data_IF_223456733948
#
_entry.id   IF_223456733948
#
_cell.length_a   1.000
_cell.length_b   1.000
_cell.length_c   1.000
_cell.angle_alpha   90.00
_cell.angle_beta   90.00
_cell.angle_gamma   90.00
#
_symmetry.space_group_name_H-M   'P 1'
#
loop_
_entity.id
_entity.type
_entity.pdbx_description
1 polymer ?
#
# COMPACT_ATOMS: atom_id res chain seq x y z
N UNK A 1 74.94 12.44 -73.89
CA UNK A 1 74.49 13.50 -73.73
C UNK A 1 73.70 13.55 -72.33
N UNK A 2 74.21 13.75 -71.33
CA UNK A 2 73.24 13.74 -69.98
C UNK A 2 73.53 15.46 -69.51
N UNK A 3 72.31 15.92 -70.20
CA UNK A 3 71.96 16.82 -68.97
C UNK A 3 70.78 17.58 -69.28
N UNK A 4 69.80 16.76 -69.46
CA UNK A 4 68.01 16.74 -69.66
C UNK A 4 67.48 16.35 -67.80
N UNK A 5 68.35 15.38 -67.29
CA UNK A 5 67.56 14.59 -66.31
C UNK A 5 68.03 15.51 -65.11
N UNK A 6 69.16 16.02 -64.97
CA UNK A 6 69.34 16.93 -64.06
C UNK A 6 68.65 18.03 -64.00
N UNK A 7 68.02 18.83 -64.57
CA UNK A 7 67.28 20.16 -64.53
C UNK A 7 65.91 19.91 -63.97
N UNK A 8 65.46 18.64 -64.52
CA UNK A 8 63.97 18.50 -63.93
C UNK A 8 63.76 17.76 -63.28
N UNK A 9 64.48 17.23 -62.45
CA UNK A 9 65.21 17.34 -61.25
C UNK A 9 65.07 17.92 -60.06
N UNK A 10 65.74 18.84 -60.31
CA UNK A 10 66.27 20.39 -59.61
C UNK A 10 65.37 21.08 -59.51
N UNK A 11 64.56 21.40 -60.44
CA UNK A 11 62.96 21.79 -60.91
C UNK A 11 62.24 21.64 -59.86
N UNK A 12 61.85 20.15 -59.85
CA UNK A 12 61.14 19.36 -58.83
C UNK A 12 61.82 19.43 -57.58
N UNK A 13 62.82 19.28 -57.10
CA UNK A 13 63.56 19.73 -55.64
C UNK A 13 62.78 20.73 -55.40
N UNK A 14 63.41 22.20 -56.46
CA UNK A 14 62.59 23.48 -55.68
C UNK A 14 61.33 23.21 -55.35
N UNK A 15 60.41 23.18 -56.15
CA UNK A 15 59.11 22.65 -55.70
C UNK A 15 58.57 22.08 -55.08
N UNK A 16 59.43 20.86 -54.41
CA UNK A 16 59.23 20.46 -52.84
C UNK A 16 59.23 20.93 -51.58
N UNK A 17 60.82 21.83 -51.82
CA UNK A 17 61.60 23.00 -50.81
C UNK A 17 60.27 24.06 -51.07
N UNK A 18 59.44 24.91 -51.70
CA UNK A 18 58.41 25.95 -51.53
C UNK A 18 57.31 24.40 -51.38
N UNK A 19 56.99 23.82 -51.45
CA UNK A 19 55.79 22.97 -50.69
C UNK A 19 56.14 23.26 -49.14
N UNK A 20 57.47 22.51 -49.01
CA UNK A 20 58.20 22.27 -47.71
C UNK A 20 57.89 24.03 -46.57
N UNK A 21 58.30 24.50 -47.07
CA UNK A 21 58.31 25.78 -46.67
C UNK A 21 57.00 26.72 -46.76
N UNK A 22 55.82 26.45 -47.40
CA UNK A 22 54.58 26.60 -47.25
C UNK A 22 53.92 26.06 -46.56
N UNK A 23 53.81 24.43 -46.02
CA UNK A 23 53.84 24.12 -45.11
C UNK A 23 54.29 23.84 -43.65
N UNK A 24 54.86 24.18 -43.59
CA UNK A 24 55.69 25.09 -42.09
C UNK A 24 55.32 26.32 -42.27
N UNK A 25 54.90 26.98 -42.62
CA UNK A 25 53.99 28.58 -42.25
C UNK A 25 52.61 28.10 -42.26
N UNK A 26 52.28 26.87 -42.92
CA UNK A 26 50.49 26.89 -42.73
C UNK A 26 50.57 25.68 -41.30
N UNK A 27 51.49 25.15 -40.70
CA UNK A 27 51.09 24.26 -39.38
C UNK A 27 51.20 24.68 -38.37
N UNK A 28 51.47 25.94 -37.95
CA UNK A 28 51.10 26.90 -36.65
C UNK A 28 49.35 27.65 -36.68
N UNK A 29 48.87 27.77 -37.80
CA UNK A 29 47.51 28.19 -38.61
C UNK A 29 46.67 26.52 -38.28
N UNK A 30 47.24 25.45 -38.79
CA UNK A 30 46.49 24.10 -38.74
C UNK A 30 46.26 23.59 -37.53
N UNK A 31 47.26 24.14 -36.28
CA UNK A 31 46.74 23.68 -35.22
C UNK A 31 46.20 24.27 -34.39
N UNK A 32 46.22 25.79 -34.56
CA UNK A 32 45.53 26.84 -33.99
C UNK A 32 43.61 26.59 -34.47
N UNK A 33 43.68 26.11 -35.82
CA UNK A 33 42.64 26.08 -36.42
C UNK A 33 41.78 24.16 -35.91
N UNK A 34 42.42 23.36 -35.71
CA UNK A 34 42.21 22.48 -34.60
C UNK A 34 41.76 22.59 -33.12
N UNK A 35 42.55 23.24 -32.81
CA UNK A 35 42.27 23.69 -30.53
C UNK A 35 41.09 24.30 -31.33
N UNK A 36 40.82 25.46 -31.94
CA UNK A 36 39.62 26.20 -32.46
C UNK A 36 38.14 25.06 -32.50
N UNK A 37 38.44 24.03 -33.40
CA UNK A 37 37.27 23.37 -33.54
C UNK A 37 36.96 22.10 -32.11
N UNK A 38 38.41 21.85 -31.55
CA UNK A 38 37.77 21.51 -30.34
C UNK A 38 37.42 22.38 -29.12
N UNK A 39 37.44 23.33 -29.39
CA UNK A 39 37.00 24.23 -27.96
C UNK A 39 35.26 25.24 -28.98
N UNK A 40 34.61 24.30 -30.23
CA UNK A 40 33.37 24.63 -30.40
C UNK A 40 32.62 23.56 -30.21
N UNK A 41 33.31 22.28 -30.54
CA UNK A 41 33.03 21.52 -30.05
C UNK A 41 32.56 20.48 -28.64
N UNK A 42 33.34 21.59 -27.77
CA UNK A 42 33.20 21.48 -26.00
C UNK A 42 31.88 22.10 -26.06
N UNK A 43 31.86 23.48 -26.54
CA UNK A 43 30.83 24.75 -26.81
C UNK A 43 29.39 24.17 -27.34
N UNK A 44 29.41 23.74 -28.29
CA UNK A 44 28.57 23.04 -29.06
C UNK A 44 27.62 22.24 -27.84
N UNK A 45 28.44 20.98 -27.50
CA UNK A 45 27.93 19.44 -26.34
C UNK A 45 27.33 20.35 -25.08
N UNK A 46 27.95 21.34 -24.44
CA UNK A 46 27.50 22.01 -23.54
C UNK A 46 26.12 23.34 -23.45
N UNK A 47 25.80 23.37 -24.62
CA UNK A 47 24.85 24.17 -25.60
C UNK A 47 23.41 23.03 -25.00
N UNK A 48 24.15 21.95 -26.13
CA UNK A 48 23.06 21.13 -26.08
C UNK A 48 22.81 20.51 -24.62
N UNK A 49 23.89 20.08 -23.73
CA UNK A 49 23.58 19.75 -22.73
C UNK A 49 22.53 20.91 -21.56
N UNK A 50 22.69 22.13 -21.71
CA UNK A 50 21.90 23.04 -21.12
C UNK A 50 20.39 22.82 -21.92
N UNK A 51 20.08 23.10 -22.96
CA UNK A 51 19.07 22.86 -23.84
C UNK A 51 18.28 21.46 -22.96
N UNK A 52 18.77 20.26 -22.67
CA UNK A 52 18.25 19.03 -22.75
C UNK A 52 18.04 19.16 -21.06
N UNK A 53 18.87 19.88 -19.84
CA UNK A 53 18.47 20.51 -18.98
C UNK A 53 17.21 21.20 -18.63
N UNK A 54 17.31 21.95 -19.92
CA UNK A 54 16.11 22.88 -19.48
C UNK A 54 14.98 22.38 -19.89
N UNK A 55 14.53 21.65 -20.95
CA UNK A 55 13.31 20.66 -21.49
C UNK A 55 12.89 19.70 -20.18
N UNK A 56 13.82 19.19 -19.85
CA UNK A 56 13.58 18.50 -18.77
C UNK A 56 13.18 19.07 -17.54
N UNK A 57 13.41 20.18 -17.01
CA UNK A 57 13.02 21.11 -16.38
C UNK A 57 11.53 21.79 -16.30
N UNK A 58 11.36 21.92 -17.67
CA UNK A 58 9.77 22.55 -17.95
C UNK A 58 9.05 20.97 -17.94
N UNK A 59 9.33 20.10 -18.28
CA UNK A 59 8.76 18.96 -18.26
C UNK A 59 8.25 18.40 -16.81
N UNK A 60 9.27 18.49 -16.01
CA UNK A 60 9.03 17.90 -14.69
C UNK A 60 8.58 19.38 -13.97
N UNK A 61 8.36 20.36 -14.64
CA UNK A 61 7.45 21.33 -14.25
C UNK A 61 5.69 21.31 -14.54
N UNK A 62 5.60 20.76 -15.57
CA UNK A 62 4.89 20.79 -16.11
C UNK A 62 3.74 19.44 -15.19
N UNK A 63 4.37 18.34 -15.08
CA UNK A 63 3.81 17.05 -14.73
C UNK A 63 3.78 18.22 -13.06
N UNK A 64 4.65 18.43 -11.82
CA UNK A 64 4.30 19.20 -10.48
C UNK A 64 3.03 19.80 -10.90
N UNK A 65 2.66 20.85 -11.74
CA UNK A 65 1.78 21.37 -11.92
C UNK A 65 0.27 20.55 -12.05
N UNK A 66 0.55 19.93 -13.15
CA UNK A 66 -0.68 18.56 -13.59
C UNK A 66 -0.89 17.88 -12.04
N UNK A 67 0.24 17.43 -11.65
CA UNK A 67 -0.11 16.67 -10.25
C UNK A 67 -0.73 17.63 -8.90
N UNK A 68 -0.41 19.04 -9.28
CA UNK A 68 -1.33 20.11 -8.33
C UNK A 68 -2.61 20.21 -8.12
N UNK A 69 -2.89 19.92 -9.65
CA UNK A 69 -4.50 20.40 -9.91
C UNK A 69 -5.25 19.37 -9.43
N UNK A 70 -4.57 17.64 -9.68
CA UNK A 70 -5.40 16.77 -9.16
C UNK A 70 -5.28 16.33 -7.63
N UNK A 71 -4.16 16.69 -6.97
CA UNK A 71 -4.10 16.75 -5.52
C UNK A 71 -5.22 17.60 -4.75
N UNK A 72 -5.69 18.94 -5.53
CA UNK A 72 -7.08 19.29 -5.10
C UNK A 72 -7.88 18.56 -4.69
N UNK A 73 -8.04 17.49 -5.83
CA UNK A 73 -9.24 16.88 -5.79
C UNK A 73 -9.99 15.79 -4.87
N UNK A 74 -8.18 15.09 -4.23
CA UNK A 74 -7.89 14.58 -3.66
C UNK A 74 -8.83 14.28 -2.24
N UNK A 75 -8.97 15.55 -1.16
CA UNK A 75 -9.91 15.43 0.14
C UNK A 75 -11.42 15.15 -0.40
N UNK A 76 -11.80 15.96 -1.08
CA UNK A 76 -13.13 15.96 -1.58
C UNK A 76 -13.66 14.23 -2.40
N UNK A 77 -12.38 13.80 -2.87
CA UNK A 77 -12.93 11.67 -2.74
C UNK A 77 -12.74 11.49 -1.84
N UNK A 78 -11.70 11.89 -0.98
CA UNK A 78 -11.69 11.29 0.54
C UNK A 78 -13.09 11.27 1.71
N UNK A 79 -13.68 12.36 1.39
CA UNK A 79 -14.60 12.53 2.05
C UNK A 79 -15.83 12.34 1.24
N UNK A 80 -16.23 11.76 0.24
CA UNK A 80 -17.09 10.88 -0.24
C UNK A 80 -17.19 9.66 0.04
N UNK A 81 -15.52 9.08 -0.30
CA UNK A 81 -15.15 7.80 0.52
C UNK A 81 -15.20 7.27 1.66
N UNK A 82 -15.38 8.19 3.03
CA UNK A 82 -15.61 8.34 3.95
C UNK A 82 -16.95 8.46 4.36
N UNK A 83 -18.02 8.87 3.46
CA UNK A 83 -19.25 9.14 3.93
C UNK A 83 -19.87 7.42 3.59
N UNK A 84 -19.19 7.22 2.26
CA UNK A 84 -19.87 5.59 1.69
C UNK A 84 -19.13 4.42 2.86
N UNK A 85 -18.46 5.01 2.91
CA UNK A 85 -17.55 3.72 4.12
C UNK A 85 -18.50 3.82 5.48
N UNK A 86 -19.26 4.54 6.07
CA UNK A 86 -19.72 4.94 7.12
C UNK A 86 -21.05 4.28 6.62
N UNK A 87 -21.48 4.79 5.37
CA UNK A 87 -23.04 4.12 4.93
C UNK A 87 -23.14 2.85 5.02
N UNK A 88 -21.88 2.25 4.53
CA UNK A 88 -21.76 0.54 4.51
C UNK A 88 -21.67 -0.02 5.94
N UNK A 89 -21.06 0.75 6.86
CA UNK A 89 -20.75 0.46 8.08
C UNK A 89 -22.04 0.67 9.21
N UNK A 90 -22.89 1.59 8.78
CA UNK A 90 -24.48 1.51 10.02
C UNK A 90 -25.24 0.27 9.09
N UNK A 91 -25.29 0.17 8.04
CA UNK A 91 -25.96 -0.90 7.49
C UNK A 91 -25.70 -2.46 7.82
N UNK A 92 -24.20 -2.83 7.63
CA UNK A 92 -23.72 -3.58 8.10
C UNK A 92 -23.89 -4.28 9.69
N UNK A 93 -23.39 -2.93 10.03
CA UNK A 93 -24.04 -3.42 11.92
C UNK A 93 -25.44 -3.25 12.42
N UNK A 94 -26.03 -2.80 11.31
CA UNK A 94 -28.29 -3.04 11.59
C UNK A 94 -28.13 -4.21 11.59
N UNK A 95 -27.42 -5.24 10.01
CA UNK A 95 -27.37 -6.39 10.10
C UNK A 95 -27.77 -7.77 10.99
N UNK A 96 -25.93 -7.18 11.35
CA UNK A 96 -25.67 -7.61 12.47
C UNK A 96 -26.06 -7.90 14.03
N UNK A 97 -26.82 -6.62 14.00
CA UNK A 97 -27.96 -5.83 14.98
C UNK A 97 -29.34 -7.04 14.81
N UNK A 98 -29.84 -7.15 14.00
CA UNK A 98 -30.98 -7.95 13.57
C UNK A 98 -30.52 -9.53 13.91
N UNK A 99 -29.64 -9.78 13.03
CA UNK A 99 -29.10 -11.35 13.67
C UNK A 99 -28.86 -11.94 14.70
N UNK A 100 -28.19 -10.51 15.45
CA UNK A 100 -28.14 -11.04 16.78
C UNK A 100 -29.58 -11.15 17.76
N UNK A 101 -30.89 -9.96 17.79
CA UNK A 101 -32.18 -10.51 17.79
C UNK A 101 -32.80 -11.94 17.61
N UNK A 102 -32.73 -11.95 15.99
CA UNK A 102 -33.30 -12.68 15.93
C UNK A 102 -32.34 -14.19 16.48
N UNK A 103 -31.02 -14.46 16.89
CA UNK A 103 -30.82 -15.64 17.35
C UNK A 103 -31.07 -15.50 19.04
N UNK A 104 -31.33 -14.46 19.39
CA UNK A 104 -32.12 -14.38 20.79
C UNK A 104 -33.92 -14.32 21.31
N UNK A 105 -34.21 -14.12 20.20
CA UNK A 105 -35.42 -14.73 20.04
C UNK A 105 -35.95 -16.32 19.68
N UNK A 106 -34.46 -16.86 19.01
CA UNK A 106 -35.24 -18.38 18.85
C UNK A 106 -34.29 -19.24 20.16
N UNK A 107 -33.34 -18.32 20.82
CA UNK A 107 -33.14 -19.07 21.99
C UNK A 107 -34.31 -19.66 22.93
N UNK A 108 -34.80 -17.79 23.00
CA UNK A 108 -36.76 -18.20 23.44
C UNK A 108 -37.31 -19.03 23.16
N UNK A 109 -37.67 -19.23 21.23
CA UNK A 109 -38.34 -20.66 21.04
C UNK A 109 -38.14 -21.98 21.77
N UNK A 110 -36.94 -21.91 21.37
CA UNK A 110 -35.70 -23.43 21.90
C UNK A 110 -35.67 -23.74 23.88
N UNK A 111 -35.73 -22.38 24.74
CA UNK A 111 -36.23 -22.65 25.82
C UNK A 111 -37.00 -23.01 26.14
N UNK A 112 -38.39 -23.02 25.33
CA UNK A 112 -40.07 -23.17 25.27
C UNK A 112 -40.26 -24.67 24.88
N UNK A 113 -39.38 -25.01 24.01
CA UNK A 113 -39.77 -26.27 23.45
C UNK A 113 -38.98 -27.15 24.15
N UNK A 114 -37.75 -26.59 24.94
CA UNK A 114 -36.73 -27.78 26.18
C UNK A 114 -37.46 -27.77 27.13
N UNK A 115 -38.11 -26.96 27.89
CA UNK A 115 -39.77 -26.76 29.14
C UNK A 115 -40.82 -28.07 28.48
N UNK A 116 -41.27 -27.28 27.53
CA UNK A 116 -42.80 -28.32 26.97
C UNK A 116 -41.79 -29.87 26.95
N UNK A 117 -40.44 -30.18 26.14
CA UNK A 117 -40.30 -31.60 26.28
C UNK A 117 -39.80 -32.24 27.85
N UNK A 118 -39.35 -31.14 28.46
CA UNK A 118 -38.81 -31.82 29.98
C UNK A 118 -40.33 -32.20 30.96
N UNK A 119 -41.22 -31.20 30.57
CA UNK A 119 -42.43 -31.32 31.24
C UNK A 119 -43.36 -33.15 30.38
N UNK A 120 -43.40 -33.19 29.49
CA UNK A 120 -44.16 -33.86 29.06
C UNK A 120 -43.41 -35.52 29.15
N UNK A 121 -42.00 -35.43 28.78
CA UNK A 121 -41.40 -36.63 28.94
C UNK A 121 -41.11 -36.78 30.15
N UNK A 122 -41.22 -36.16 31.08
CA UNK A 122 -40.90 -36.14 32.83
C UNK A 122 -42.05 -36.65 32.90
N UNK A 123 -43.55 -36.17 32.70
CA UNK A 123 -44.84 -37.10 33.15
C UNK A 123 -45.02 -38.50 32.45
N UNK A 124 -44.42 -38.62 31.29
CA UNK A 124 -44.03 -40.05 31.20
C UNK A 124 -43.44 -40.91 31.77
N UNK A 125 -42.02 -40.47 32.27
CA UNK A 125 -40.95 -41.40 32.93
C UNK A 125 -41.57 -41.45 34.50
N UNK A 126 -42.23 -40.50 35.24
CA UNK A 126 -42.98 -40.98 36.50
C UNK A 126 -43.96 -41.53 36.30
N UNK A 127 -44.89 -41.84 35.06
CA UNK A 127 -45.89 -42.39 35.05
C UNK A 127 -45.11 -43.83 34.76
N UNK A 128 -44.22 -44.06 33.97
CA UNK A 128 -43.06 -45.66 34.07
C UNK A 128 -41.98 -46.04 35.34
N UNK A 129 -42.64 -45.55 36.58
CA UNK A 129 -41.61 -45.45 37.78
C UNK A 129 -39.89 -45.22 37.23
N UNK A 130 -40.18 -44.42 36.38
CA UNK A 130 -38.33 -43.83 36.06
C UNK A 130 -37.95 -42.42 36.99
N UNK A 131 -36.78 -42.43 36.87
CA UNK A 131 -36.30 -41.43 37.90
C UNK A 131 -36.05 -40.00 36.64
N UNK A 132 -36.53 -39.04 36.55
CA UNK A 132 -36.65 -37.72 35.13
C UNK A 132 -35.15 -37.14 35.39
N UNK A 133 -34.60 -37.45 36.78
CA UNK A 133 -33.40 -36.18 36.62
C UNK A 133 -32.25 -36.57 35.62
N UNK A 134 -32.28 -37.62 34.90
CA UNK A 134 -30.98 -38.32 33.98
C UNK A 134 -31.70 -37.62 32.28
N UNK A 135 -32.88 -37.34 32.84
CA UNK A 135 -33.92 -36.61 31.06
C UNK A 135 -33.35 -35.47 30.72
N UNK A 136 -33.40 -34.40 31.57
CA UNK A 136 -33.19 -33.20 31.90
C UNK A 136 -31.78 -32.81 30.98
N UNK A 137 -30.34 -33.85 31.42
CA UNK A 137 -28.97 -34.30 30.55
C UNK A 137 -29.28 -34.32 29.27
N UNK A 138 -30.22 -35.00 29.06
CA UNK A 138 -29.91 -36.00 27.54
C UNK A 138 -31.15 -35.10 26.41
N UNK A 139 -31.83 -33.96 27.14
CA UNK A 139 -32.97 -33.18 26.42
C UNK A 139 -31.83 -31.82 26.48
N UNK A 140 -30.99 -31.23 27.25
CA UNK A 140 -29.73 -30.16 27.44
C UNK A 140 -29.02 -30.19 26.48
N UNK A 141 -28.57 -31.42 25.71
CA UNK A 141 -27.47 -32.17 24.65
C UNK A 141 -27.85 -31.46 23.25
N UNK A 142 -29.33 -31.60 22.76
CA UNK A 142 -30.48 -31.50 21.67
C UNK A 142 -30.74 -30.02 21.75
N UNK A 143 -30.73 -29.15 22.99
CA UNK A 143 -31.58 -27.83 23.09
C UNK A 143 -29.89 -27.09 23.22
N UNK A 144 -30.49 -25.31 22.70
CA UNK A 144 -28.85 -24.70 22.84
C UNK A 144 -28.40 -23.77 22.17
N UNK A 145 -27.07 -23.14 21.75
CA UNK A 145 -26.86 -22.80 20.57
C UNK A 145 -26.56 -23.17 19.74
N UNK A 146 -26.67 -24.18 19.24
CA UNK A 146 -26.12 -25.13 18.19
C UNK A 146 -27.70 -25.63 17.76
N UNK A 147 -28.77 -25.91 18.45
CA UNK A 147 -30.40 -25.82 17.82
C UNK A 147 -30.96 -24.97 17.45
N UNK A 148 -30.45 -23.31 18.13
CA UNK A 148 -30.15 -21.56 17.62
C UNK A 148 -29.48 -21.79 16.21
N UNK A 149 -28.70 -21.76 16.17
CA UNK A 149 -27.85 -21.71 14.94
C UNK A 149 -28.66 -22.86 13.55
N UNK A 150 -29.28 -23.89 13.51
CA UNK A 150 -30.13 -24.81 13.05
C UNK A 150 -31.09 -24.33 12.64
N UNK A 151 -31.90 -23.47 13.54
CA UNK A 151 -33.39 -22.88 13.23
C UNK A 151 -32.57 -21.75 12.29
N UNK A 152 -31.98 -20.96 12.73
CA UNK A 152 -31.44 -19.69 12.12
C UNK A 152 -31.15 -20.06 10.53
N UNK A 153 -30.70 -21.33 10.46
CA UNK A 153 -30.26 -21.88 9.15
C UNK A 153 -31.05 -22.34 8.20
N UNK A 154 -32.32 -23.23 8.88
CA UNK A 154 -33.22 -23.35 8.22
C UNK A 154 -34.41 -22.18 7.71
N UNK A 155 -34.24 -21.03 8.09
CA UNK A 155 -35.25 -19.81 8.12
C UNK A 155 -34.76 -19.14 7.01
N UNK A 156 -33.15 -18.97 7.06
CA UNK A 156 -32.36 -18.25 6.09
C UNK A 156 -30.91 -18.89 6.02
N UNK A 157 -30.93 -19.79 4.80
CA UNK A 157 -29.62 -20.59 4.37
C UNK A 157 -28.69 -19.61 4.05
N UNK A 158 -27.43 -19.64 4.70
CA UNK A 158 -26.17 -18.43 4.49
C UNK A 158 -26.41 -17.32 4.95
N UNK A 159 -27.45 -16.91 5.58
CA UNK A 159 -27.17 -15.64 6.43
C UNK A 159 -26.05 -15.27 7.00
N UNK A 160 -25.04 -14.59 5.96
CA UNK A 160 -23.82 -14.08 6.44
C UNK A 160 -23.98 -12.49 5.82
N UNK A 161 -23.04 -11.60 6.25
CA UNK A 161 -22.97 -10.25 6.60
C UNK A 161 -23.14 -9.75 4.75
N UNK A 162 -21.98 -10.48 4.11
CA UNK A 162 -21.80 -10.39 3.07
C UNK A 162 -22.43 -10.68 1.47
N UNK A 163 -23.45 -11.73 2.21
CA UNK A 163 -24.33 -12.06 1.04
C UNK A 163 -24.18 -11.27 -0.44
N UNK A 164 -24.33 -11.97 -1.48
CA UNK A 164 -24.21 -11.61 -3.31
C UNK A 164 -22.93 -10.13 -3.37
N UNK A 165 -22.36 -9.58 -2.29
CA UNK A 165 -21.12 -9.24 -2.49
C UNK A 165 -20.06 -9.42 -3.34
N UNK A 166 -19.77 -8.79 -4.42
CA UNK A 166 -19.08 -9.12 -5.16
C UNK A 166 -17.49 -9.15 -4.78
N UNK A 167 -16.61 -10.58 -4.13
CA UNK A 167 -15.33 -10.06 -3.43
C UNK A 167 -14.55 -10.53 -4.37
N UNK A 168 -14.62 -9.80 -5.61
CA UNK A 168 -13.19 -10.82 -6.71
C UNK A 168 -12.72 -9.79 -6.79
N UNK A 169 -13.08 -8.76 -6.83
CA UNK A 169 -11.82 -7.41 -6.56
C UNK A 169 -11.31 -7.22 -5.42
N UNK A 170 -9.59 -6.79 -5.48
CA UNK A 170 -9.13 -6.89 -4.35
C UNK A 170 -9.36 -5.86 -3.37
N UNK A 171 -9.74 -4.50 -3.82
CA UNK A 171 -10.42 -3.52 -3.46
C UNK A 171 -11.60 -3.59 -2.54
N UNK A 172 -12.48 -4.45 -2.92
CA UNK A 172 -13.78 -4.73 -2.32
C UNK A 172 -13.61 -5.47 -1.30
N UNK A 173 -12.52 -6.42 -1.40
CA UNK A 173 -12.01 -7.50 -0.33
C UNK A 173 -11.58 -6.49 0.81
N UNK A 174 -10.57 -5.62 0.47
CA UNK A 174 -10.20 -4.83 1.49
C UNK A 174 -11.03 -3.94 2.42
N UNK A 175 -11.94 -3.19 1.68
CA UNK A 175 -13.09 -1.94 2.05
C UNK A 175 -14.14 -3.05 3.33
N UNK A 176 -14.18 -4.63 2.37
CA UNK A 176 -15.12 -5.23 3.26
C UNK A 176 -14.68 -5.53 4.45
N UNK A 177 -13.26 -6.33 4.59
CA UNK A 177 -12.19 -6.47 5.58
C UNK A 177 -12.55 -5.61 6.95
N UNK A 178 -11.95 -4.82 6.26
CA UNK A 178 -11.91 -3.13 7.37
C UNK A 178 -13.26 -3.13 7.80
N UNK A 179 -14.66 -3.07 7.16
CA UNK A 179 -16.06 -2.81 7.42
C UNK A 179 -16.39 -4.37 8.74
N UNK A 180 -16.14 -5.29 8.02
CA UNK A 180 -16.74 -6.21 9.11
C UNK A 180 -15.76 -6.32 10.38
N UNK A 181 -14.68 -6.18 10.50
CA UNK A 181 -13.59 -6.11 11.25
C UNK A 181 -14.23 -5.21 12.68
N UNK A 182 -14.25 -4.13 11.75
CA UNK A 182 -14.63 -2.69 12.82
C UNK A 182 -16.01 -3.04 13.57
N UNK A 183 -17.29 -3.73 12.57
CA UNK A 183 -18.63 -4.46 12.63
C UNK A 183 -18.43 -5.48 14.08
N UNK A 184 -17.57 -6.32 14.07
CA UNK A 184 -17.43 -7.66 14.61
C UNK A 184 -16.55 -7.50 16.30
N UNK A 185 -15.53 -6.62 16.05
CA UNK A 185 -14.43 -5.94 17.19
C UNK A 185 -15.49 -5.14 18.28
N UNK A 186 -16.15 -4.74 18.03
CA UNK A 186 -17.42 -3.82 18.83
C UNK A 186 -18.02 -5.01 19.48
N UNK A 187 -18.31 -5.57 18.87
CA UNK A 187 -18.99 -6.51 19.70
C UNK A 187 -18.53 -8.01 20.42
N UNK A 188 -16.99 -7.64 20.48
CA UNK A 188 -16.78 -8.39 21.96
C UNK A 188 -15.68 -7.93 22.71
N UNK A 189 -16.45 -7.37 24.06
CA UNK A 189 -15.88 -6.81 24.60
C UNK A 189 -14.68 -7.57 26.13
N UNK A 190 -14.13 -8.52 25.10
CA UNK A 190 -12.63 -9.44 25.38
C UNK A 190 -11.52 -9.15 24.55
N UNK A 191 -10.54 -8.19 25.26
CA UNK A 191 -9.17 -8.43 24.69
C UNK A 191 -8.57 -7.59 23.82
N UNK A 192 -8.61 -6.60 23.18
CA UNK A 192 -7.81 -6.00 22.22
C UNK A 192 -7.54 -4.60 23.13
N UNK A 193 -6.26 -4.35 24.11
CA UNK A 193 -6.24 -3.15 24.37
C UNK A 193 -5.00 -2.54 23.28
N UNK A 194 -5.38 -1.71 22.95
CA UNK A 194 -4.18 -0.86 22.27
C UNK A 194 -3.34 -1.21 22.57
N UNK A 195 -2.10 -1.75 22.12
CA UNK A 195 -1.02 -0.77 22.09
C UNK A 195 0.15 -0.13 21.87
N UNK A 196 -0.33 1.27 22.62
CA UNK A 196 0.11 2.30 22.84
C UNK A 196 1.52 2.10 22.49
N UNK A 197 1.84 1.94 21.30
CA UNK A 197 3.83 2.19 21.54
C UNK A 197 3.93 3.76 22.03
N UNK A 198 5.10 3.27 23.00
CA UNK A 198 5.73 4.31 23.96
C UNK A 198 6.70 5.45 23.07
N UNK A 199 5.99 6.23 22.78
CA UNK A 199 6.94 7.12 22.56
C UNK A 199 7.59 7.55 23.79
N UNK A 200 8.43 7.77 24.35
CA UNK A 200 9.44 8.22 25.35
C UNK A 200 11.19 7.49 25.15
N UNK A 201 11.42 8.02 23.83
CA UNK A 201 12.87 8.26 24.19
C UNK A 201 13.10 8.73 24.79
N UNK A 202 13.84 8.09 26.26
CA UNK A 202 14.47 9.12 26.96
C UNK A 202 15.55 8.77 26.62
N UNK A 203 16.10 10.14 26.47
CA UNK A 203 17.52 10.38 26.21
C UNK A 203 18.07 9.97 27.70
N UNK A 204 18.96 9.00 27.74
CA UNK A 204 20.30 8.54 28.57
C UNK A 204 21.51 9.92 28.64
N UNK A 205 20.58 10.97 29.33
CA UNK A 205 21.94 11.86 29.19
C UNK A 205 23.04 11.68 30.11
N UNK A 206 24.14 10.70 29.72
CA UNK A 206 25.37 10.10 30.25
C UNK A 206 26.17 11.75 30.85
N UNK A 207 26.01 11.48 32.38
CA UNK A 207 26.82 12.15 33.67
C UNK A 207 28.41 11.85 33.36
N UNK A 208 29.05 12.63 33.02
CA UNK A 208 30.58 12.92 33.06
C UNK A 208 31.02 12.96 34.45
N UNK A 209 31.61 12.48 35.20
CA UNK A 209 32.05 12.81 36.78
C UNK A 209 33.12 13.41 36.41
N UNK A 210 33.10 14.73 37.25
CA UNK A 210 34.49 15.60 37.62
C UNK A 210 35.56 15.26 38.49
N UNK A 211 36.68 14.90 37.26
CA UNK A 211 37.94 14.61 37.75
C UNK A 211 38.62 15.53 38.74
N UNK A 212 39.05 15.82 40.29
CA UNK A 212 39.80 17.02 40.54
C UNK A 212 40.81 17.13 40.44
N UNK A 213 41.12 18.07 38.95
CA UNK A 213 42.93 18.95 39.08
C UNK A 213 43.11 19.83 40.33
N UNK A 214 44.33 19.04 40.88
CA UNK A 214 44.72 20.06 41.73
C UNK A 214 45.65 21.95 41.62
N UNK A 215 45.29 22.18 42.36
CA UNK A 215 45.94 24.02 42.49
C UNK A 215 47.33 24.06 42.21
N UNK A 216 47.37 24.88 41.10
CA UNK A 216 49.31 25.74 41.14
C UNK A 216 48.38 26.82 40.39
#
# INVERSE_FOLDING_TARGET
MPIEFDESMQQRLKQAEMAERELERLAPLASEAELLRQRQAKAAKFADSLRRREQSLQEARQLVDAAGIRQVEIPDLLNEAAQAVSLLFAAMKDVSNKRRRAAEALATVDRVDYDVELAETGEEEIAMNRDPRGLAYALASRHGDAKVQQLLEDMDPGFHLLRNCNLNDALHRDVAEFVTEHVTAKQSPAAKAPFLGSTAAMQAESTPEPVPVEAR
#
